data_IF_847184283807
#
_entry.id   IF_847184283807
#
_cell.length_a   1.000
_cell.length_b   1.000
_cell.length_c   1.000
_cell.angle_alpha   90.00
_cell.angle_beta   90.00
_cell.angle_gamma   90.00
#
_symmetry.space_group_name_H-M   'P 1'
#
loop_
_entity.id
_entity.type
_entity.pdbx_description
1 polymer ?
#
# COMPACT_ATOMS: atom_id res chain seq x y z
N UNK A 1 -18.22 -29.80 -49.33
CA UNK A 1 -18.70 -31.00 -48.29
C UNK A 1 -18.77 -30.20 -46.95
N UNK A 2 -19.85 -29.64 -46.24
CA UNK A 2 -19.96 -28.75 -45.35
C UNK A 2 -19.99 -29.15 -43.94
N UNK A 3 -18.83 -28.98 -43.25
CA UNK A 3 -18.83 -29.46 -41.91
C UNK A 3 -19.79 -28.31 -41.09
N UNK A 4 -20.59 -28.65 -40.77
CA UNK A 4 -21.59 -27.75 -39.72
C UNK A 4 -20.92 -27.45 -38.72
N UNK A 5 -21.00 -25.78 -38.44
CA UNK A 5 -20.16 -25.60 -36.94
C UNK A 5 -21.15 -25.65 -36.30
N UNK A 6 -21.05 -26.75 -35.20
CA UNK A 6 -22.33 -26.41 -34.28
C UNK A 6 -21.69 -24.94 -33.02
N UNK A 7 -22.60 -24.19 -33.49
CA UNK A 7 -22.53 -23.27 -32.47
C UNK A 7 -22.72 -23.72 -31.26
N UNK A 8 -21.41 -23.61 -30.42
CA UNK A 8 -21.57 -24.18 -29.00
C UNK A 8 -21.91 -22.52 -28.01
N UNK A 9 -22.81 -22.09 -27.48
CA UNK A 9 -22.94 -21.45 -26.68
C UNK A 9 -22.78 -21.35 -25.17
N UNK A 10 -22.31 -20.77 -24.60
CA UNK A 10 -22.00 -20.67 -23.16
C UNK A 10 -23.25 -20.03 -22.69
N UNK A 11 -23.27 -20.25 -21.27
CA UNK A 11 -24.46 -19.48 -20.32
C UNK A 11 -24.23 -18.44 -20.30
N UNK A 12 -25.15 -17.55 -19.99
CA UNK A 12 -24.59 -15.89 -19.83
C UNK A 12 -24.35 -15.53 -18.42
N UNK A 13 -24.10 -16.31 -17.45
CA UNK A 13 -23.53 -16.53 -15.64
C UNK A 13 -21.91 -17.00 -16.00
N UNK A 14 -22.02 -17.84 -16.89
CA UNK A 14 -20.56 -18.75 -17.02
C UNK A 14 -19.70 -18.09 -18.02
N UNK A 15 -20.26 -16.97 -19.00
CA UNK A 15 -19.56 -16.18 -19.54
C UNK A 15 -18.92 -14.82 -18.79
N UNK A 16 -19.30 -14.41 -17.76
CA UNK A 16 -19.28 -13.00 -16.93
C UNK A 16 -18.30 -13.53 -16.13
N UNK A 17 -18.75 -14.73 -15.41
CA UNK A 17 -18.33 -15.23 -14.42
C UNK A 17 -16.75 -16.06 -14.74
N UNK A 18 -16.33 -16.23 -16.30
CA UNK A 18 -15.08 -16.84 -16.54
C UNK A 18 -14.69 -15.74 -16.90
N UNK A 19 -14.75 -14.74 -17.55
CA UNK A 19 -13.91 -13.53 -18.14
C UNK A 19 -13.61 -12.45 -16.53
N UNK A 20 -14.45 -12.95 -15.44
CA UNK A 20 -14.05 -11.98 -14.02
C UNK A 20 -13.23 -13.13 -13.25
N UNK A 21 -13.34 -14.08 -13.31
CA UNK A 21 -11.95 -15.24 -12.89
C UNK A 21 -10.93 -15.02 -13.15
N UNK A 22 -10.99 -15.08 -14.79
CA UNK A 22 -9.56 -14.66 -15.41
C UNK A 22 -8.66 -13.35 -14.82
N UNK A 23 -9.79 -12.48 -15.15
CA UNK A 23 -8.99 -11.09 -14.50
C UNK A 23 -8.72 -10.81 -12.98
N UNK A 24 -9.09 -11.76 -12.57
CA UNK A 24 -8.87 -11.43 -10.90
C UNK A 24 -7.83 -12.45 -10.85
N UNK A 25 -7.31 -13.62 -11.40
CA UNK A 25 -6.41 -14.38 -11.78
C UNK A 25 -4.60 -13.35 -11.67
N UNK A 26 -5.17 -12.85 -12.95
CA UNK A 26 -4.30 -11.63 -13.82
C UNK A 26 -3.73 -10.42 -12.92
N UNK A 27 -5.01 -10.10 -11.77
CA UNK A 27 -5.44 -8.94 -11.22
C UNK A 27 -5.26 -7.57 -12.18
N UNK A 28 -6.40 -8.01 -13.05
CA UNK A 28 -6.45 -6.78 -14.29
C UNK A 28 -7.82 -6.41 -13.88
N UNK A 29 -8.17 -5.29 -13.75
CA UNK A 29 -9.30 -4.30 -13.44
C UNK A 29 -10.53 -4.90 -14.66
N UNK A 30 -11.28 -5.36 -13.86
CA UNK A 30 -12.23 -6.02 -14.41
C UNK A 30 -13.73 -5.07 -14.10
N UNK A 31 -14.46 -4.78 -15.03
CA UNK A 31 -16.15 -4.17 -14.52
C UNK A 31 -17.30 -4.80 -15.60
N UNK A 32 -17.62 -5.71 -15.05
CA UNK A 32 -18.99 -6.54 -15.18
C UNK A 32 -20.16 -5.26 -16.14
N UNK A 33 -20.49 -4.68 -15.88
CA UNK A 33 -21.26 -3.61 -16.51
C UNK A 33 -20.75 -3.12 -17.49
N UNK A 34 -19.47 -2.94 -18.12
CA UNK A 34 -18.86 -2.60 -19.12
C UNK A 34 -18.86 -3.85 -20.18
N UNK A 35 -18.70 -5.04 -19.55
CA UNK A 35 -18.67 -6.09 -20.61
C UNK A 35 -20.23 -6.41 -21.07
N UNK A 36 -20.70 -6.55 -20.29
CA UNK A 36 -22.46 -6.19 -20.81
C UNK A 36 -22.99 -5.13 -21.43
N UNK A 37 -22.48 -3.97 -21.21
CA UNK A 37 -22.71 -3.30 -22.35
C UNK A 37 -22.25 -3.34 -24.08
N UNK A 38 -21.10 -4.04 -23.73
CA UNK A 38 -20.39 -3.72 -25.03
C UNK A 38 -20.70 -4.79 -25.68
N UNK A 39 -21.03 -6.04 -25.15
CA UNK A 39 -21.24 -7.74 -25.68
C UNK A 39 -22.76 -8.09 -25.75
N UNK A 40 -23.29 -8.05 -26.63
CA UNK A 40 -24.80 -8.38 -26.24
C UNK A 40 -24.76 -10.09 -26.79
N UNK A 41 -25.54 -11.17 -26.50
CA UNK A 41 -26.27 -12.70 -26.75
C UNK A 41 -26.33 -12.39 -28.49
N UNK A 42 -25.64 -13.80 -28.92
CA UNK A 42 -25.62 -15.03 -27.88
C UNK A 42 -24.18 -14.91 -27.75
N UNK A 43 -23.50 -15.60 -26.34
CA UNK A 43 -22.27 -15.74 -25.96
C UNK A 43 -21.57 -17.21 -26.44
N UNK A 44 -20.66 -16.68 -27.51
CA UNK A 44 -19.66 -18.20 -28.25
C UNK A 44 -18.70 -18.26 -27.95
N UNK A 45 -18.04 -19.06 -28.05
CA UNK A 45 -16.45 -18.88 -27.87
C UNK A 45 -15.57 -17.35 -28.38
N UNK A 46 -16.05 -17.50 -29.75
CA UNK A 46 -15.29 -16.39 -30.35
C UNK A 46 -15.79 -15.20 -29.58
N UNK A 47 -16.79 -14.58 -29.06
CA UNK A 47 -16.51 -13.59 -27.94
C UNK A 47 -15.90 -13.20 -27.19
N UNK A 48 -16.04 -15.13 -26.65
CA UNK A 48 -14.85 -14.50 -25.10
C UNK A 48 -13.56 -14.28 -25.55
N UNK A 49 -13.02 -14.89 -26.72
CA UNK A 49 -11.66 -14.89 -27.20
C UNK A 49 -11.53 -12.73 -27.39
N UNK A 50 -12.50 -12.22 -27.82
CA UNK A 50 -12.39 -11.16 -28.28
C UNK A 50 -12.76 -10.14 -26.82
N UNK A 51 -13.59 -10.60 -25.87
CA UNK A 51 -13.38 -10.00 -24.63
C UNK A 51 -12.03 -10.22 -23.98
N UNK A 52 -11.17 -11.39 -23.42
CA UNK A 52 -10.01 -11.43 -22.78
C UNK A 52 -9.10 -10.64 -23.92
N UNK A 53 -9.03 -10.56 -25.37
CA UNK A 53 -8.22 -9.51 -25.92
C UNK A 53 -8.37 -8.02 -25.84
N UNK A 54 -9.59 -8.33 -25.72
CA UNK A 54 -9.79 -6.45 -24.87
C UNK A 54 -9.55 -6.30 -23.66
N UNK A 55 -9.64 -7.38 -22.83
CA UNK A 55 -8.53 -7.16 -21.38
C UNK A 55 -6.74 -7.48 -21.21
N UNK A 56 -6.79 -7.63 -22.63
CA UNK A 56 -5.16 -7.19 -22.51
C UNK A 56 -4.49 -9.34 -22.75
N UNK A 57 -5.63 -10.36 -23.19
CA UNK A 57 -4.94 -11.69 -22.95
C UNK A 57 -5.19 -12.29 -23.96
N UNK A 58 -4.46 -12.75 -24.60
CA UNK A 58 -4.35 -13.82 -26.00
C UNK A 58 -5.53 -15.32 -25.16
N UNK A 59 -6.16 -15.88 -26.15
CA UNK A 59 -6.57 -16.96 -25.98
C UNK A 59 -6.69 -17.86 -27.30
N UNK A 60 -5.82 -19.09 -26.61
CA UNK A 60 -5.96 -20.13 -27.80
C UNK A 60 -7.01 -21.54 -27.71
N UNK A 61 -7.51 -22.10 -28.69
CA UNK A 61 -8.37 -23.12 -28.13
C UNK A 61 -7.49 -24.42 -28.76
N UNK A 62 -7.48 -25.22 -27.92
CA UNK A 62 -6.54 -26.89 -28.12
C UNK A 62 -7.72 -27.81 -27.59
N UNK A 63 -7.11 -28.78 -28.68
CA UNK A 63 -8.40 -30.39 -28.41
C UNK A 63 -7.65 -30.70 -27.10
N UNK A 64 -8.71 -31.18 -26.25
CA UNK A 64 -8.20 -32.13 -25.03
C UNK A 64 -7.36 -33.36 -25.31
N UNK A 65 -7.46 -33.93 -26.57
CA UNK A 65 -7.21 -35.18 -26.82
C UNK A 65 -5.95 -34.80 -27.11
N UNK A 66 -5.54 -33.52 -27.69
CA UNK A 66 -3.88 -33.81 -27.58
C UNK A 66 -3.17 -32.79 -26.59
N UNK A 67 -3.53 -32.94 -25.38
CA UNK A 67 -3.26 -32.27 -23.89
C UNK A 67 -2.52 -33.35 -23.48
N UNK A 68 -0.95 -32.56 -22.83
CA UNK A 68 0.08 -33.43 -21.89
C UNK A 68 -1.13 -33.11 -20.39
N UNK A 69 -1.67 -33.53 -19.26
CA UNK A 69 -2.40 -33.34 -18.45
C UNK A 69 -1.05 -32.49 -17.43
N UNK A 70 -0.15 -32.98 -17.77
CA UNK A 70 1.11 -32.87 -16.90
C UNK A 70 1.65 -31.16 -17.24
N UNK A 71 1.51 -31.01 -18.08
CA UNK A 71 2.37 -29.68 -18.89
C UNK A 71 1.43 -28.83 -19.03
N UNK A 72 -0.19 -28.55 -18.84
CA UNK A 72 -0.66 -27.92 -19.22
C UNK A 72 -0.34 -26.49 -18.42
N UNK A 73 -0.47 -25.19 -19.42
CA UNK A 73 0.29 -23.95 -19.29
C UNK A 73 -1.24 -23.46 -18.02
N UNK A 74 -1.31 -23.13 -16.80
CA UNK A 74 -2.32 -22.98 -15.75
C UNK A 74 -1.93 -21.25 -15.99
N UNK A 75 -3.45 -20.79 -16.27
CA UNK A 75 -4.82 -21.35 -16.32
C UNK A 75 -5.11 -21.60 -17.26
N UNK A 76 -5.94 -22.51 -17.15
CA UNK A 76 -6.56 -23.34 -18.55
C UNK A 76 -8.38 -23.47 -18.21
N UNK A 77 -8.95 -23.26 -19.01
CA UNK A 77 -10.35 -23.26 -19.02
C UNK A 77 -10.76 -24.37 -19.98
N UNK A 78 -11.86 -24.80 -19.19
CA UNK A 78 -12.64 -26.72 -19.98
C UNK A 78 -13.79 -26.14 -20.32
N UNK A 79 -14.53 -26.78 -21.22
CA UNK A 79 -16.35 -26.08 -20.94
C UNK A 79 -16.93 -28.15 -20.51
N UNK A 80 -18.21 -28.01 -20.22
CA UNK A 80 -18.98 -29.07 -19.64
C UNK A 80 -20.31 -29.11 -20.62
N UNK A 81 -20.45 -29.91 -20.94
CA UNK A 81 -21.73 -30.14 -21.94
C UNK A 81 -22.61 -31.04 -21.46
N UNK A 82 -24.06 -29.85 -21.43
CA UNK A 82 -25.15 -30.43 -20.63
C UNK A 82 -25.70 -31.97 -20.85
N UNK A 83 -25.28 -32.74 -20.21
CA UNK A 83 -25.63 -33.84 -19.70
C UNK A 83 -25.82 -34.37 -18.39
N UNK A 84 -26.35 -33.84 -18.01
CA UNK A 84 -27.72 -34.97 -16.37
C UNK A 84 -28.03 -36.06 -16.97
N UNK A 85 -27.14 -37.42 -16.27
CA UNK A 85 -27.60 -38.39 -16.24
C UNK A 85 -28.55 -38.86 -15.03
N UNK A 86 -29.64 -39.12 -14.80
CA UNK A 86 -30.38 -39.25 -13.63
C UNK A 86 -31.86 -39.60 -13.20
N UNK A 87 -32.67 -39.04 -15.08
CA UNK A 87 -34.15 -39.76 -15.10
C UNK A 87 -34.86 -39.68 -16.07
N UNK A 88 -35.85 -41.14 -15.95
CA UNK A 88 -36.15 -41.97 -16.39
C UNK A 88 -36.92 -41.50 -18.04
N UNK A 89 -37.10 -41.97 -19.63
CA UNK A 89 -37.34 -41.37 -20.22
C UNK A 89 -38.88 -41.27 -20.24
N UNK A 90 -39.25 -40.06 -20.54
CA UNK A 90 -40.67 -39.62 -20.25
C UNK A 90 -40.54 -38.87 -22.07
N UNK A 91 -41.11 -39.70 -22.81
CA UNK A 91 -41.54 -39.31 -23.96
C UNK A 91 -41.61 -38.15 -24.13
N UNK A 92 -41.34 -36.93 -25.44
CA UNK A 92 -41.82 -35.55 -25.87
C UNK A 92 -41.08 -34.90 -25.74
N UNK A 93 -39.39 -34.56 -26.14
CA UNK A 93 -38.91 -33.28 -25.97
C UNK A 93 -38.65 -32.91 -27.31
N UNK A 94 -38.45 -32.16 -28.12
CA UNK A 94 -37.90 -32.14 -29.62
C UNK A 94 -36.63 -31.92 -29.93
N UNK A 95 -35.87 -32.83 -29.98
CA UNK A 95 -34.18 -32.98 -30.62
C UNK A 95 -34.57 -31.23 -31.70
N UNK A 96 -34.11 -29.80 -31.03
CA UNK A 96 -33.33 -29.37 -31.94
C UNK A 96 -33.12 -28.25 -30.88
N UNK A 97 -31.80 -28.36 -30.03
CA UNK A 97 -31.54 -27.15 -29.05
C UNK A 97 -30.15 -27.16 -28.93
N UNK A 98 -29.32 -25.94 -29.04
CA UNK A 98 -27.83 -26.29 -29.27
C UNK A 98 -27.51 -26.54 -27.26
N UNK A 99 -26.50 -27.39 -27.26
CA UNK A 99 -25.97 -28.03 -25.67
C UNK A 99 -25.67 -26.64 -24.89
N UNK A 100 -25.81 -26.00 -24.22
CA UNK A 100 -25.59 -25.24 -23.64
C UNK A 100 -23.86 -25.75 -22.59
N UNK A 101 -23.10 -25.37 -22.60
CA UNK A 101 -21.89 -25.54 -21.82
C UNK A 101 -21.52 -24.65 -20.84
N UNK A 102 -21.12 -25.29 -19.95
CA UNK A 102 -20.58 -24.28 -18.61
C UNK A 102 -18.93 -24.45 -18.36
N UNK A 103 -18.64 -23.55 -18.18
CA UNK A 103 -17.50 -23.43 -18.26
C UNK A 103 -16.73 -23.62 -16.69
N UNK A 104 -15.87 -24.44 -16.91
CA UNK A 104 -14.89 -24.42 -15.26
C UNK A 104 -12.87 -24.16 -15.48
N UNK A 105 -12.99 -23.38 -14.53
CA UNK A 105 -11.33 -22.96 -14.65
C UNK A 105 -10.63 -24.09 -13.93
N UNK A 106 -9.36 -24.63 -14.56
CA UNK A 106 -8.10 -25.45 -14.08
C UNK A 106 -7.72 -24.55 -13.85
N UNK A 107 -6.91 -24.48 -12.11
CA UNK A 107 -5.82 -23.70 -11.59
C UNK A 107 -4.77 -24.18 -10.82
N UNK A 108 -4.98 -25.58 -10.68
CA UNK A 108 -3.93 -26.66 -10.60
C UNK A 108 -3.96 -28.33 -11.00
N UNK A 109 -2.83 -29.02 -11.67
CA UNK A 109 -2.93 -30.21 -11.66
C UNK A 109 -1.52 -30.97 -10.68
N UNK A 110 -1.85 -31.91 -10.11
CA UNK A 110 -1.18 -32.12 -9.08
C UNK A 110 -1.37 -34.05 -8.69
N UNK A 111 -0.26 -34.89 -8.95
CA UNK A 111 -0.37 -36.14 -9.25
C UNK A 111 -1.42 -36.80 -9.36
N UNK A 112 -2.21 -36.55 -10.52
CA UNK A 112 -3.33 -37.25 -11.18
C UNK A 112 -5.13 -36.67 -10.62
N UNK A 113 -4.81 -35.74 -9.88
CA UNK A 113 -5.85 -35.07 -9.50
C UNK A 113 -5.85 -33.19 -9.77
N UNK A 114 -7.16 -33.04 -10.60
CA UNK A 114 -7.34 -31.91 -11.41
C UNK A 114 -8.01 -30.76 -9.86
N UNK A 115 -7.68 -29.56 -9.70
CA UNK A 115 -8.03 -28.46 -8.93
C UNK A 115 -8.93 -27.44 -9.98
N UNK A 116 -9.99 -27.65 -9.58
CA UNK A 116 -11.42 -27.79 -10.61
C UNK A 116 -12.34 -25.88 -9.70
N UNK A 117 -11.72 -24.78 -10.26
CA UNK A 117 -12.98 -24.26 -9.52
C UNK A 117 -14.79 -24.05 -10.90
N UNK A 118 -15.61 -23.37 -10.49
CA UNK A 118 -16.83 -23.63 -10.95
C UNK A 118 -17.84 -22.35 -10.76
N UNK A 119 -18.51 -21.70 -11.25
CA UNK A 119 -19.44 -20.84 -11.34
C UNK A 119 -20.38 -20.64 -10.18
N UNK A 120 -20.03 -20.04 -9.38
CA UNK A 120 -21.04 -20.22 -7.65
C UNK A 120 -19.95 -21.03 -6.58
N UNK A 121 -18.99 -21.45 -7.17
CA UNK A 121 -17.62 -22.15 -6.03
C UNK A 121 -16.65 -21.32 -5.85
N UNK A 122 -16.32 -20.78 -4.67
CA UNK A 122 -14.76 -20.02 -4.63
C UNK A 122 -13.97 -21.26 -4.03
N UNK A 123 -14.21 -22.20 -3.67
CA UNK A 123 -13.00 -23.10 -3.13
C UNK A 123 -12.76 -24.28 -4.03
N UNK A 124 -11.53 -24.59 -4.54
CA UNK A 124 -11.14 -25.12 -5.59
C UNK A 124 -11.86 -27.08 -5.17
N UNK A 125 -12.47 -27.07 -6.21
CA UNK A 125 -12.65 -28.87 -5.98
C UNK A 125 -11.76 -29.55 -6.36
N UNK A 126 -11.01 -30.84 -6.11
CA UNK A 126 -10.16 -32.09 -6.46
C UNK A 126 -10.97 -33.00 -7.10
N UNK A 127 -10.87 -32.85 -8.70
CA UNK A 127 -11.27 -34.34 -9.45
C UNK A 127 -10.31 -35.13 -9.61
N UNK A 128 -10.47 -36.44 -10.12
CA UNK A 128 -9.35 -37.23 -10.53
C UNK A 128 -9.88 -36.95 -12.37
N UNK A 129 -8.47 -37.13 -12.67
CA UNK A 129 -8.43 -37.02 -14.30
C UNK A 129 -9.40 -37.71 -14.98
N UNK A 130 -9.66 -39.10 -14.90
CA UNK A 130 -10.42 -39.83 -15.16
C UNK A 130 -12.15 -39.52 -15.26
N UNK A 131 -12.27 -38.89 -13.88
CA UNK A 131 -13.78 -38.46 -13.60
C UNK A 131 -13.97 -37.11 -14.56
N UNK A 132 -13.14 -36.22 -14.84
CA UNK A 132 -13.24 -35.37 -15.59
C UNK A 132 -13.37 -35.94 -17.08
N UNK A 133 -12.45 -36.04 -17.93
CA UNK A 133 -12.72 -36.90 -18.84
C UNK A 133 -14.11 -37.48 -19.20
N UNK A 134 -14.88 -38.06 -18.51
CA UNK A 134 -16.31 -38.03 -18.69
C UNK A 134 -17.32 -37.48 -18.70
N UNK A 135 -16.86 -36.38 -18.11
CA UNK A 135 -17.76 -35.21 -18.05
C UNK A 135 -17.28 -34.19 -18.83
N UNK A 136 -15.80 -33.85 -19.33
CA UNK A 136 -15.63 -32.69 -20.20
C UNK A 136 -16.04 -32.92 -21.71
N UNK A 137 -16.47 -31.33 -22.25
CA UNK A 137 -16.22 -31.06 -23.63
C UNK A 137 -15.38 -31.67 -24.09
N UNK A 138 -14.77 -31.73 -25.13
CA UNK A 138 -13.39 -31.93 -26.21
C UNK A 138 -12.66 -30.43 -25.99
N UNK A 139 -12.81 -29.54 -25.64
CA UNK A 139 -12.23 -28.27 -26.16
C UNK A 139 -11.68 -27.47 -24.40
N UNK A 140 -10.57 -27.05 -24.53
CA UNK A 140 -9.71 -26.21 -23.86
C UNK A 140 -9.28 -24.98 -24.20
N UNK A 141 -9.44 -23.74 -23.71
CA UNK A 141 -9.35 -21.93 -23.68
C UNK A 141 -7.85 -22.20 -23.14
N UNK A 142 -6.77 -22.04 -23.12
CA UNK A 142 -5.79 -21.92 -23.27
C UNK A 142 -5.65 -20.20 -23.02
N UNK A 143 -5.39 -19.61 -21.97
CA UNK A 143 -5.14 -17.81 -22.10
C UNK A 143 -3.80 -17.61 -21.32
N UNK A 144 -3.34 -16.90 -21.87
CA UNK A 144 -1.87 -16.18 -21.39
C UNK A 144 -2.23 -14.18 -21.09
N UNK A 145 -1.31 -13.75 -20.68
CA UNK A 145 -0.88 -12.41 -20.95
C UNK A 145 -0.65 -12.25 -22.17
N UNK A 146 -0.85 -10.83 -22.97
CA UNK A 146 -0.45 -10.58 -24.23
C UNK A 146 0.71 -10.09 -24.48
N UNK A 147 2.11 -10.24 -24.93
CA UNK A 147 3.24 -8.99 -24.78
C UNK A 147 2.77 -7.79 -25.55
N UNK A 148 2.67 -6.87 -25.12
CA UNK A 148 2.34 -5.58 -25.49
C UNK A 148 3.10 -5.49 -26.89
N UNK A 149 2.81 -4.77 -28.18
CA UNK A 149 3.31 -4.76 -29.52
C UNK A 149 4.27 -3.99 -29.24
N UNK A 150 6.16 -4.76 -29.58
CA UNK A 150 7.02 -3.67 -29.30
C UNK A 150 7.30 -2.67 -30.47
N UNK A 151 6.64 -1.49 -30.28
CA UNK A 151 7.51 -0.41 -30.77
C UNK A 151 9.17 -0.13 -30.31
N UNK A 152 9.88 -0.04 -31.27
CA UNK A 152 11.12 0.18 -31.07
C UNK A 152 12.06 1.15 -29.84
N UNK A 153 11.12 2.02 -30.31
CA UNK A 153 11.36 3.06 -29.35
C UNK A 153 10.55 3.04 -27.50
N UNK A 154 10.15 2.04 -27.81
CA UNK A 154 9.40 1.53 -26.32
C UNK A 154 10.40 0.38 -25.38
N UNK A 155 11.02 -0.31 -26.71
CA UNK A 155 12.32 -1.10 -26.06
C UNK A 155 13.28 -0.71 -25.28
N UNK A 156 13.70 0.39 -25.72
CA UNK A 156 14.86 1.31 -25.12
C UNK A 156 14.60 1.82 -24.26
N UNK A 157 13.23 2.31 -23.84
CA UNK A 157 12.83 3.21 -22.57
C UNK A 157 12.38 1.54 -21.36
N UNK A 158 12.01 0.95 -22.01
CA UNK A 158 11.15 -0.41 -21.33
C UNK A 158 12.26 -1.16 -20.44
N UNK A 159 13.33 -1.58 -21.32
CA UNK A 159 14.68 -1.80 -20.43
C UNK A 159 15.58 -0.86 -19.62
N UNK A 160 15.03 0.20 -19.65
CA UNK A 160 15.71 0.58 -18.23
C UNK A 160 14.81 1.07 -17.26
N UNK A 161 13.39 0.85 -17.56
CA UNK A 161 11.99 1.09 -16.24
C UNK A 161 11.99 -0.45 -15.89
N UNK A 162 12.46 -1.64 -16.26
CA UNK A 162 12.31 -2.98 -15.59
C UNK A 162 13.24 -3.21 -14.40
N UNK A 163 14.03 -2.34 -14.32
CA UNK A 163 14.99 -2.15 -12.77
C UNK A 163 14.10 -1.63 -11.99
N UNK A 164 12.76 -2.53 -11.40
CA UNK A 164 12.23 -1.94 -10.14
C UNK A 164 12.98 -1.27 -9.28
N UNK A 165 13.71 -0.56 -8.78
CA UNK A 165 14.34 0.18 -8.02
C UNK A 165 12.87 0.30 -7.28
N UNK A 166 13.30 -0.16 -6.21
CA UNK A 166 12.33 0.01 -5.16
C UNK A 166 12.13 1.80 -4.23
N UNK A 167 10.96 2.35 -4.99
CA UNK A 167 10.63 3.37 -4.08
C UNK A 167 11.51 3.97 -3.18
N UNK A 168 12.75 4.21 -2.90
CA UNK A 168 13.33 4.52 -1.66
C UNK A 168 14.30 5.73 -1.58
N UNK A 169 14.71 6.19 0.05
CA UNK A 169 15.46 7.39 0.11
C UNK A 169 16.51 7.62 -0.37
N UNK A 170 17.17 6.63 -1.02
CA UNK A 170 18.15 6.80 -2.04
C UNK A 170 18.16 8.17 -2.84
N UNK A 171 17.14 8.77 -3.74
CA UNK A 171 17.24 9.59 -4.20
C UNK A 171 17.40 11.62 -4.01
N UNK A 172 17.09 10.97 -2.26
CA UNK A 172 17.08 12.07 -1.11
C UNK A 172 18.27 12.30 -1.03
N UNK A 173 18.90 11.41 -0.47
CA UNK A 173 20.49 10.90 0.19
C UNK A 173 21.49 12.29 -0.45
N UNK A 174 21.57 11.89 -2.07
CA UNK A 174 22.72 12.66 -2.71
C UNK A 174 21.91 14.33 -2.48
N UNK A 175 20.93 15.45 -2.54
CA UNK A 175 20.46 16.55 -2.20
C UNK A 175 21.03 16.80 -0.41
N UNK A 176 20.95 15.60 0.21
CA UNK A 176 21.28 16.08 1.64
C UNK A 176 22.62 16.09 1.71
N UNK A 177 23.28 15.27 0.84
CA UNK A 177 24.72 15.55 0.87
C UNK A 177 25.80 16.46 0.05
N UNK A 178 24.59 17.10 -0.35
CA UNK A 178 25.20 18.34 -1.01
C UNK A 178 25.30 19.38 0.18
N UNK A 179 24.96 19.60 0.97
CA UNK A 179 25.31 20.36 2.39
C UNK A 179 25.71 20.09 3.37
N UNK A 180 26.96 19.16 3.24
CA UNK A 180 27.42 18.64 4.45
C UNK A 180 28.14 20.14 5.55
N UNK A 181 28.56 21.06 4.72
CA UNK A 181 28.92 22.42 5.77
C UNK A 181 28.29 22.31 7.27
N UNK A 182 26.95 22.45 6.56
CA UNK A 182 25.73 22.69 7.42
C UNK A 182 25.94 21.56 8.39
N UNK A 183 25.43 20.16 7.75
CA UNK A 183 25.84 19.12 8.52
C UNK A 183 26.76 18.82 9.84
N UNK A 184 28.13 19.55 9.13
CA UNK A 184 29.08 19.31 10.48
C UNK A 184 28.99 20.09 11.45
N UNK A 185 28.12 21.32 11.01
CA UNK A 185 28.33 22.53 11.84
C UNK A 185 27.27 21.76 13.12
N UNK A 186 26.13 21.57 12.73
CA UNK A 186 24.91 20.71 13.95
C UNK A 186 25.36 19.80 13.95
N UNK A 187 26.72 18.93 13.83
CA UNK A 187 27.32 17.68 14.48
C UNK A 187 28.05 18.14 15.52
N UNK A 188 29.07 19.74 15.38
CA UNK A 188 29.85 20.02 16.18
C UNK A 188 28.37 20.74 17.24
N UNK A 189 27.77 21.43 17.10
CA UNK A 189 26.69 21.64 17.96
C UNK A 189 26.12 20.18 18.77
N UNK A 190 25.59 20.12 18.09
CA UNK A 190 24.96 18.37 18.93
C UNK A 190 26.35 17.90 19.80
N UNK A 191 27.71 17.90 19.20
CA UNK A 191 28.78 17.41 20.20
C UNK A 191 29.01 18.07 21.40
N UNK A 192 29.31 19.14 21.45
CA UNK A 192 29.47 20.91 22.26
C UNK A 192 28.03 20.61 23.82
N UNK A 193 26.42 20.08 22.87
CA UNK A 193 25.60 20.13 23.48
C UNK A 193 26.25 18.95 24.76
N UNK A 194 26.05 17.68 23.94
CA UNK A 194 26.29 16.61 24.64
C UNK A 194 27.18 16.14 25.55
N UNK A 195 28.64 16.63 25.27
CA UNK A 195 29.85 16.84 26.27
C UNK A 195 29.16 17.97 27.57
N UNK A 196 28.38 18.61 27.52
CA UNK A 196 27.97 19.52 28.41
C UNK A 196 26.66 18.82 29.48
N UNK A 197 25.99 18.16 28.89
CA UNK A 197 24.81 17.42 28.76
C UNK A 197 25.48 16.09 29.78
N UNK A 198 27.03 15.21 29.75
CA UNK A 198 27.66 14.46 30.72
C UNK A 198 28.19 15.23 31.75
N UNK A 199 28.28 16.32 31.48
CA UNK A 199 29.21 17.56 32.83
C UNK A 199 27.68 17.74 34.27
N UNK A 200 26.70 17.75 33.43
CA UNK A 200 25.61 17.68 34.64
C UNK A 200 25.36 16.68 35.49
N UNK A 201 25.94 15.30 35.33
CA UNK A 201 25.36 14.05 36.07
C UNK A 201 27.05 14.35 36.86
N UNK A 202 28.09 14.78 36.78
CA UNK A 202 29.29 14.90 37.17
C UNK A 202 29.25 15.87 38.09
N UNK A 203 28.49 16.91 38.17
CA UNK A 203 27.95 18.42 38.75
C UNK A 203 26.90 17.46 39.92
N UNK A 204 26.12 17.25 39.61
CA UNK A 204 25.44 16.75 40.69
C UNK A 204 26.33 15.44 41.64
N UNK A 205 26.87 15.05 40.85
CA UNK A 205 27.71 13.69 42.27
C UNK A 205 29.05 15.04 43.15
N UNK A 206 29.51 16.03 42.27
CA UNK A 206 30.44 16.93 43.05
C UNK A 206 29.71 17.76 44.31
N UNK A 207 28.26 17.80 43.99
CA UNK A 207 27.63 19.09 44.74
C UNK A 207 27.13 17.99 45.74
N UNK A 208 27.08 16.65 45.63
CA UNK A 208 26.09 15.37 46.72
C UNK A 208 27.65 15.04 47.21
N UNK A 209 28.77 14.83 46.86
CA UNK A 209 29.90 14.28 47.44
C UNK A 209 30.82 15.14 48.18
N UNK A 210 30.74 16.21 48.10
CA UNK A 210 32.05 17.20 48.09
C UNK A 210 31.08 18.18 48.83
N UNK A 211 30.52 18.81 48.32
CA UNK A 211 29.11 20.26 48.62
C UNK A 211 28.57 20.03 49.63
N UNK A 212 27.30 19.11 50.06
CA UNK A 212 26.97 18.77 50.92
C UNK A 212 27.58 17.84 52.13
N UNK A 213 28.66 17.27 52.02
CA UNK A 213 29.37 16.38 52.98
C UNK A 213 30.08 17.28 53.81
N UNK A 214 31.21 18.45 52.83
CA UNK A 214 31.94 19.31 53.59
C UNK A 214 31.55 20.56 53.95
N UNK A 215 30.19 20.92 53.24
CA UNK A 215 29.57 21.61 53.99
C UNK A 215 30.36 23.38 53.24
N UNK A 216 30.68 23.51 52.29
CA UNK A 216 31.48 24.24 51.65
C UNK A 216 31.05 25.13 50.48
N UNK A 217 30.31 26.16 51.23
CA UNK A 217 29.25 27.27 50.43
C UNK A 217 29.72 28.01 49.53
N UNK A 218 31.41 27.99 49.51
CA UNK A 218 32.09 29.07 48.13
C UNK A 218 32.56 27.80 46.97
N UNK A 219 32.58 26.52 47.21
CA UNK A 219 32.25 25.85 46.37
C UNK A 219 30.62 25.60 45.54
N UNK A 220 29.88 25.79 46.21
CA UNK A 220 28.27 25.76 45.97
C UNK A 220 28.09 27.17 45.08
N UNK A 221 28.58 28.23 45.50
CA UNK A 221 28.37 29.38 44.39
C UNK A 221 29.06 29.65 43.13
N UNK A 222 30.23 28.87 43.27
CA UNK A 222 31.01 28.70 41.87
C UNK A 222 30.45 27.34 41.03
N UNK A 223 30.03 26.65 41.81
CA UNK A 223 29.27 25.30 41.05
C UNK A 223 27.73 25.89 40.13
N UNK A 224 27.04 26.32 41.34
CA UNK A 224 25.82 27.38 41.24
C UNK A 224 25.98 28.21 39.35
N UNK A 225 27.12 29.09 39.53
CA UNK A 225 27.21 29.97 38.23
C UNK A 225 27.89 28.85 37.08
N UNK A 226 28.62 27.78 37.49
CA UNK A 226 28.76 27.04 36.12
C UNK A 226 27.61 26.92 35.69
N UNK A 227 26.86 26.02 36.31
CA UNK A 227 25.36 25.18 36.34
C UNK A 227 24.54 26.68 35.22
N UNK A 228 24.41 27.81 35.65
CA UNK A 228 23.61 28.87 35.01
C UNK A 228 24.18 29.03 33.80
N UNK A 229 26.03 28.83 33.74
CA UNK A 229 26.70 29.35 32.41
C UNK A 229 26.51 27.96 31.54
N UNK A 230 26.27 26.85 31.90
CA UNK A 230 25.83 25.99 31.38
C UNK A 230 24.91 25.77 30.39
N UNK A 231 23.84 25.98 31.39
CA UNK A 231 22.11 26.60 30.88
C UNK A 231 22.24 27.60 30.27
N UNK A 232 22.77 27.96 29.82
CA UNK A 232 22.57 29.36 28.94
C UNK A 232 23.26 29.05 27.61
N UNK A 233 24.60 28.45 27.85
CA UNK A 233 25.49 27.69 27.08
C UNK A 233 24.36 26.77 25.96
N UNK A 234 23.90 25.72 26.91
CA UNK A 234 23.12 24.80 26.32
C UNK A 234 21.69 25.16 25.51
N UNK A 235 21.02 26.04 26.27
CA UNK A 235 20.13 26.71 25.46
C UNK A 235 20.24 27.53 24.22
N UNK A 236 21.81 28.72 24.11
CA UNK A 236 21.83 28.96 22.84
C UNK A 236 22.45 27.80 21.96
N UNK A 237 22.86 26.75 21.88
CA UNK A 237 23.51 25.77 21.28
C UNK A 237 22.52 24.76 20.61
N UNK A 238 21.59 24.80 21.54
CA UNK A 238 20.24 24.10 21.19
C UNK A 238 19.37 24.79 19.90
N UNK A 239 19.50 26.35 20.38
CA UNK A 239 18.82 27.32 19.20
C UNK A 239 19.19 27.26 18.11
N UNK A 240 21.07 27.35 18.00
CA UNK A 240 21.57 27.56 17.10
C UNK A 240 21.47 25.87 16.32
N UNK A 241 21.74 25.03 16.59
CA UNK A 241 21.34 23.80 16.06
C UNK A 241 19.77 23.17 15.55
N UNK A 242 18.95 23.91 15.98
CA UNK A 242 17.33 24.04 15.64
C UNK A 242 17.24 24.78 14.62
N UNK A 243 18.16 25.99 14.44
CA UNK A 243 17.52 26.90 13.65
C UNK A 243 18.45 26.44 12.18
N UNK A 244 19.48 25.81 12.15
CA UNK A 244 20.84 25.41 11.34
C UNK A 244 19.81 24.00 10.83
N UNK A 245 19.11 23.13 11.52
CA UNK A 245 18.09 22.05 10.96
C UNK A 245 16.94 22.60 10.25
N UNK A 246 16.59 23.51 10.96
CA UNK A 246 15.62 24.43 10.15
C UNK A 246 15.70 24.97 8.81
N UNK A 247 16.41 25.67 8.99
CA UNK A 247 17.32 26.12 7.38
C UNK A 247 17.45 25.53 6.64
N UNK A 248 18.11 24.14 6.58
CA UNK A 248 17.89 23.28 5.87
C UNK A 248 17.26 22.31 5.59
N UNK A 249 16.19 22.33 6.32
CA UNK A 249 14.92 21.59 6.22
C UNK A 249 14.21 22.73 5.00
N UNK A 250 14.02 23.73 4.87
CA UNK A 250 13.23 24.73 4.30
C UNK A 250 14.11 25.03 2.67
N UNK A 251 15.94 24.88 2.52
CA UNK A 251 16.04 24.83 1.63
C UNK A 251 16.31 23.15 0.64
N UNK A 252 16.03 22.28 1.39
CA UNK A 252 15.80 20.78 0.82
C UNK A 252 14.05 20.69 0.34
N UNK A 253 13.34 21.56 0.97
CA UNK A 253 12.13 21.90 0.79
C UNK A 253 11.63 22.32 -0.57
N UNK A 254 12.35 23.52 -0.76
CA UNK A 254 12.09 24.57 -1.77
C UNK A 254 12.62 23.58 -2.80
N UNK A 255 13.81 22.76 -3.00
CA UNK A 255 14.54 22.42 -4.03
C UNK A 255 13.26 20.78 -4.31
N UNK A 256 13.51 20.56 -3.85
CA UNK A 256 12.55 19.30 -3.82
C UNK A 256 10.78 19.45 -4.29
N UNK A 257 10.38 20.33 -3.57
CA UNK A 257 8.80 20.66 -3.87
C UNK A 257 8.80 21.16 -5.43
N UNK A 258 9.75 22.10 -6.00
CA UNK A 258 9.62 22.21 -7.20
C UNK A 258 9.98 20.64 -8.22
N UNK A 259 10.97 20.04 -7.86
CA UNK A 259 11.37 18.93 -8.65
C UNK A 259 9.43 17.82 -8.59
N UNK A 260 8.98 17.84 -7.47
CA UNK A 260 7.70 16.97 -7.33
C UNK A 260 6.73 17.77 -8.59
N UNK A 261 6.98 19.07 -8.20
CA UNK A 261 5.52 19.63 -8.73
C UNK A 261 5.81 19.77 -10.33
N UNK A 262 7.11 19.73 -10.89
CA UNK A 262 8.00 19.84 -12.50
C UNK A 262 7.22 18.41 -12.64
N UNK A 263 7.43 17.56 -12.19
CA UNK A 263 7.22 16.18 -12.83
C UNK A 263 5.65 15.81 -12.71
N UNK A 264 4.93 16.27 -11.53
CA UNK A 264 3.54 16.59 -11.81
C UNK A 264 3.20 17.21 -13.10
N UNK A 265 3.56 18.08 -13.38
CA UNK A 265 3.11 19.11 -14.99
C UNK A 265 3.57 18.27 -15.82
N UNK A 266 4.46 17.29 -16.06
CA UNK A 266 5.22 16.66 -17.32
C UNK A 266 3.90 15.60 -17.38
N UNK A 267 3.31 15.00 -16.46
CA UNK A 267 1.94 13.39 -16.77
C UNK A 267 1.20 13.99 -17.65
N UNK A 268 0.65 12.88 -18.30
CA UNK A 268 -0.28 13.09 -19.44
C UNK A 268 -1.32 12.66 -19.07
N UNK A 269 -2.60 14.04 -19.39
CA UNK A 269 -3.60 13.69 -19.36
C UNK A 269 -4.62 13.02 -18.31
N UNK A 270 -4.61 11.49 -19.43
CA UNK A 270 -5.10 10.47 -18.84
C UNK A 270 -4.97 9.92 -17.09
N UNK A 271 -3.92 10.58 -16.43
CA UNK A 271 -3.24 9.79 -15.58
C UNK A 271 -4.19 11.16 -14.58
N UNK A 272 -4.64 12.45 -15.12
CA UNK A 272 -5.33 13.15 -13.92
C UNK A 272 -6.70 12.61 -14.19
N UNK A 273 -7.62 12.11 -15.37
CA UNK A 273 -8.50 12.11 -15.06
C UNK A 273 -9.21 10.70 -14.16
N UNK A 274 -8.03 9.68 -14.40
CA UNK A 274 -8.51 8.40 -13.53
C UNK A 274 -8.62 8.85 -12.18
N UNK A 275 -8.02 10.09 -11.70
CA UNK A 275 -7.41 10.38 -9.97
C UNK A 275 -8.22 11.65 -9.59
N UNK A 276 -9.41 11.23 -8.38
CA UNK A 276 -9.98 12.80 -7.90
C UNK A 276 -8.89 13.30 -7.57
N UNK A 277 -9.04 15.13 -7.56
CA UNK A 277 -7.78 16.20 -7.30
C UNK A 277 -7.81 16.41 -5.75
N UNK A 278 -8.30 15.61 -5.25
CA UNK A 278 -8.52 15.50 -3.38
C UNK A 278 -7.38 14.56 -3.23
N UNK A 279 -7.45 13.34 -3.45
CA UNK A 279 -6.18 12.03 -4.08
C UNK A 279 -4.79 12.60 -3.99
N UNK A 280 -4.46 13.55 -5.13
CA UNK A 280 -3.22 13.85 -5.78
C UNK A 280 -3.05 15.28 -5.16
N UNK A 281 -4.11 15.93 -4.04
CA UNK A 281 -3.49 17.08 -3.04
C UNK A 281 -3.06 15.72 -1.89
N UNK A 282 -4.13 15.25 -1.11
CA UNK A 282 -3.26 14.43 -0.09
C UNK A 282 -2.21 13.71 -0.58
N UNK A 283 -1.68 13.06 -1.69
CA UNK A 283 -0.47 12.50 -2.03
C UNK A 283 0.47 13.73 -1.95
N UNK A 284 0.40 15.09 -2.58
CA UNK A 284 1.25 16.09 -2.34
C UNK A 284 1.87 16.22 -0.85
N UNK A 285 0.58 16.32 0.09
CA UNK A 285 0.56 16.62 1.19
C UNK A 285 1.60 15.50 2.25
N UNK A 286 0.89 13.99 1.54
CA UNK A 286 2.22 13.20 2.16
C UNK A 286 3.24 12.86 1.94
N UNK A 287 3.62 13.61 0.68
CA UNK A 287 5.18 13.65 0.36
C UNK A 287 5.61 14.97 0.80
N UNK A 288 5.37 15.98 1.34
CA UNK A 288 5.63 17.06 2.17
C UNK A 288 6.31 16.71 3.53
N UNK A 289 5.34 16.11 4.00
CA UNK A 289 5.19 15.13 5.68
C UNK A 289 6.60 14.12 5.28
N UNK A 290 6.59 13.80 4.49
CA UNK A 290 7.74 12.56 4.53
C UNK A 290 8.83 13.20 4.38
N UNK A 291 8.89 14.19 3.52
CA UNK A 291 10.26 15.44 3.42
C UNK A 291 10.89 15.72 4.57
N UNK A 292 9.85 16.65 5.61
CA UNK A 292 9.85 17.17 6.76
C UNK A 292 10.74 16.32 7.60
N UNK A 293 10.12 14.99 7.08
CA UNK A 293 10.62 13.82 8.58
C UNK A 293 11.99 13.63 8.42
N UNK A 294 12.17 13.13 6.64
CA UNK A 294 13.41 13.31 6.22
C UNK A 294 14.44 14.07 6.71
N UNK A 295 14.12 15.21 6.42
CA UNK A 295 15.25 16.40 6.53
C UNK A 295 14.86 17.02 7.85
N UNK A 296 14.18 16.79 8.86
CA UNK A 296 14.48 17.27 10.04
C UNK A 296 14.97 16.11 11.04
N UNK A 297 13.83 15.56 11.19
CA UNK A 297 14.01 14.30 12.61
C UNK A 297 14.54 12.87 11.98
N UNK A 298 14.61 12.75 11.00
CA UNK A 298 15.58 11.48 10.49
C UNK A 298 16.77 11.64 10.99
N UNK A 299 17.16 12.65 9.96
CA UNK A 299 18.61 13.26 10.37
C UNK A 299 19.54 13.36 12.04
N UNK A 300 18.35 14.47 12.09
CA UNK A 300 18.89 14.64 13.71
C UNK A 300 19.02 13.54 14.55
N UNK A 301 17.81 12.29 14.28
CA UNK A 301 18.56 11.25 14.72
C UNK A 301 19.62 10.72 14.54
N UNK A 302 19.86 10.58 13.30
CA UNK A 302 21.26 10.11 12.67
C UNK A 302 22.25 10.43 13.36
N UNK A 303 22.03 11.70 13.57
CA UNK A 303 23.59 12.55 13.88
C UNK A 303 23.66 12.35 15.62
N UNK A 304 22.29 12.11 16.39
CA UNK A 304 22.70 11.75 17.75
C UNK A 304 23.00 10.37 18.23
N UNK A 305 22.95 9.16 16.97
CA UNK A 305 23.28 7.80 17.03
C UNK A 305 24.31 7.82 17.81
N UNK A 306 25.80 8.73 17.36
CA UNK A 306 27.10 8.12 17.92
C UNK A 306 27.19 9.13 19.29
N UNK A 307 26.09 9.81 20.09
CA UNK A 307 26.23 10.49 20.97
C UNK A 307 25.91 9.51 21.99
N UNK A 308 24.75 8.41 21.47
CA UNK A 308 24.36 7.46 21.96
C UNK A 308 25.26 6.68 22.76
N UNK A 309 26.06 6.15 21.67
CA UNK A 309 27.13 5.44 22.09
C UNK A 309 28.04 6.02 23.03
N UNK A 310 28.61 7.13 23.03
CA UNK A 310 29.31 7.51 23.87
C UNK A 310 28.69 8.01 25.24
N UNK A 311 27.40 8.01 25.15
CA UNK A 311 26.54 8.28 26.29
C UNK A 311 26.66 6.45 27.12
N UNK A 312 26.57 5.23 26.27
CA UNK A 312 26.16 4.16 27.01
C UNK A 312 27.43 3.61 27.14
N UNK A 313 28.54 3.95 26.48
CA UNK A 313 29.68 3.68 26.79
C UNK A 313 30.51 4.26 28.38
N UNK A 314 30.52 5.74 28.45
CA UNK A 314 30.41 6.32 30.17
C UNK A 314 29.41 5.45 30.96
N UNK A 315 28.22 5.68 30.74
CA UNK A 315 27.59 4.52 31.55
C UNK A 315 27.56 3.04 32.28
N UNK A 316 28.20 2.36 31.29
CA UNK A 316 28.78 1.21 31.36
C UNK A 316 30.34 1.16 32.32
N UNK A 317 31.11 1.94 31.69
CA UNK A 317 32.51 2.55 32.47
C UNK A 317 32.04 3.20 34.00
N UNK A 318 30.61 3.20 34.36
CA UNK A 318 30.14 3.73 35.95
C UNK A 318 29.71 2.63 36.49
N UNK A 319 28.78 1.93 36.16
CA UNK A 319 28.06 0.79 36.17
C UNK A 319 27.57 -0.18 35.27
N UNK A 320 27.95 -1.32 34.91
CA UNK A 320 27.57 -2.00 34.17
C UNK A 320 26.03 -2.77 34.41
N UNK A 321 26.28 -3.08 35.51
CA UNK A 321 24.85 -3.49 36.14
C UNK A 321 23.49 -2.52 36.22
N UNK A 322 23.72 -1.74 36.69
CA UNK A 322 22.65 -0.04 36.22
C UNK A 322 22.40 0.11 34.81
N UNK A 323 23.10 -0.14 34.15
CA UNK A 323 23.52 0.43 32.73
C UNK A 323 22.53 -1.10 32.10
N UNK A 324 22.67 -2.36 32.05
CA UNK A 324 22.43 -3.42 31.86
C UNK A 324 20.37 -3.57 32.38
N UNK A 325 20.35 -2.79 33.32
CA UNK A 325 18.65 -2.30 33.83
C UNK A 325 17.97 -1.51 33.16
N UNK A 326 18.94 -0.01 32.95
CA UNK A 326 18.22 0.68 32.41
C UNK A 326 18.11 0.57 30.48
N UNK A 327 18.91 -0.37 30.25
CA UNK A 327 18.90 -0.57 28.76
C UNK A 327 17.60 -1.83 28.94
N UNK A 328 17.58 -2.42 29.71
CA UNK A 328 16.43 -3.50 29.69
C UNK A 328 15.27 -3.07 29.64
N UNK A 329 15.16 -2.10 30.42
CA UNK A 329 13.83 -1.28 30.82
C UNK A 329 13.60 -0.30 29.46
N UNK A 330 14.52 0.01 29.25
CA UNK A 330 14.33 0.73 27.57
C UNK A 330 13.58 -0.13 26.59
N UNK A 331 14.23 -1.13 26.40
CA UNK A 331 14.06 -2.35 25.19
C UNK A 331 12.41 -3.09 25.57
N UNK A 332 11.89 -3.17 27.08
CA UNK A 332 10.71 -3.43 27.10
C UNK A 332 9.71 -2.31 27.13
N UNK A 333 9.99 -0.20 27.01
CA UNK A 333 9.21 0.25 26.49
C UNK A 333 9.38 0.25 25.42
N UNK A 334 10.48 -0.19 24.49
CA UNK A 334 10.52 -0.37 22.83
C UNK A 334 9.69 -1.52 22.46
N UNK A 335 9.65 -2.76 23.01
CA UNK A 335 8.75 -3.53 22.93
C UNK A 335 7.40 -3.48 22.57
N UNK A 336 7.07 -3.04 24.15
CA UNK A 336 5.50 -2.56 24.63
C UNK A 336 4.99 -1.56 23.57
N UNK A 337 5.82 -0.38 22.74
CA UNK A 337 5.30 0.45 21.77
C UNK A 337 5.27 -0.46 20.88
N UNK A 338 6.28 -1.30 20.23
CA UNK A 338 5.92 -1.83 18.97
C UNK A 338 5.04 -2.59 18.84
N UNK A 339 4.20 -3.62 19.82
CA UNK A 339 3.57 -4.43 19.65
C UNK A 339 1.86 -3.05 19.95
N UNK A 340 1.99 -2.54 20.48
CA UNK A 340 0.81 -1.03 20.77
C UNK A 340 0.51 -0.35 19.46
N UNK A 341 1.83 0.18 18.62
CA UNK A 341 2.33 0.63 17.35
C UNK A 341 0.52 -0.05 16.46
N UNK A 342 0.49 -1.36 16.31
CA UNK A 342 -0.26 -1.56 15.01
C UNK A 342 -1.61 -1.39 15.35
N UNK A 343 -2.37 -1.31 16.55
CA UNK A 343 -3.52 -0.82 17.34
C UNK A 343 -3.92 0.24 17.48
N UNK A 344 -2.79 1.72 17.14
CA UNK A 344 -2.76 2.58 17.48
C UNK A 344 -2.97 3.23 15.81
N UNK A 345 -1.75 2.58 14.93
CA UNK A 345 -2.38 2.57 13.54
C UNK A 345 -3.85 2.58 12.83
N UNK A 346 -4.13 1.00 13.05
CA UNK A 346 -5.95 0.88 12.84
C UNK A 346 -6.10 1.76 13.51
N UNK A 347 -6.71 2.37 14.76
CA UNK A 347 -7.75 3.49 14.98
C UNK A 347 -7.54 4.57 14.41
N UNK A 348 -6.54 5.31 14.50
CA UNK A 348 -5.99 6.20 13.70
C UNK A 348 -6.48 6.09 11.73
N UNK A 349 -6.17 5.13 11.32
CA UNK A 349 -6.46 5.17 9.83
C UNK A 349 -8.02 4.75 9.97
N UNK A 350 -8.53 3.88 10.73
CA UNK A 350 -10.29 4.49 10.73
C UNK A 350 -11.04 5.47 11.26
N UNK A 351 -9.84 6.59 11.86
CA UNK A 351 -10.38 7.88 12.02
C UNK A 351 -10.25 8.51 11.09
N UNK A 352 -9.22 8.65 10.17
CA UNK A 352 -8.89 9.27 9.05
C UNK A 352 -9.53 9.00 8.13
N UNK A 353 -10.41 7.80 7.70
CA UNK A 353 -11.39 7.25 6.72
C UNK A 353 -12.30 8.32 7.03
N UNK A 354 -12.97 7.93 8.21
CA UNK A 354 -14.23 8.78 9.07
C UNK A 354 -14.43 10.82 8.81
N UNK A 355 -13.26 10.54 8.99
CA UNK A 355 -13.20 12.17 9.14
C UNK A 355 -13.36 12.90 7.45
N UNK A 356 -12.30 11.92 6.59
CA UNK A 356 -12.29 12.56 5.14
C UNK A 356 -13.39 12.22 4.46
N UNK A 357 -14.18 11.07 5.23
CA UNK A 357 -15.60 11.19 4.59
C UNK A 357 -16.39 12.28 5.20
N UNK A 358 -16.73 12.80 6.07
CA UNK A 358 -17.36 14.03 6.92
C UNK A 358 -16.45 15.24 5.94
N UNK A 359 -16.05 15.49 5.71
CA UNK A 359 -15.05 16.66 4.71
C UNK A 359 -15.34 16.53 3.33
N UNK A 360 -15.55 15.21 2.82
CA UNK A 360 -15.87 15.25 0.88
C UNK A 360 -17.61 15.58 1.91
N UNK A 361 -17.93 15.12 2.20
CA UNK A 361 -19.65 15.25 2.49
C UNK A 361 -20.01 16.63 2.63
N UNK A 362 -19.32 17.57 3.34
CA UNK A 362 -19.37 18.75 3.25
C UNK A 362 -19.56 19.78 2.33
N UNK A 363 -17.56 19.12 1.94
CA UNK A 363 -17.75 19.79 0.48
C UNK A 363 -18.38 19.75 -0.48
N UNK A 364 -19.25 18.57 -0.75
CA UNK A 364 -20.41 18.05 -1.77
C UNK A 364 -21.41 19.42 -1.92
N UNK A 365 -21.77 19.28 -0.14
CA UNK A 365 -23.04 19.85 0.11
C UNK A 365 -23.24 20.84 -0.05
N UNK A 366 -21.68 22.00 0.63
CA UNK A 366 -21.89 23.13 0.40
C UNK A 366 -21.58 23.87 -1.03
N UNK A 367 -20.73 22.93 -1.95
CA UNK A 367 -20.49 23.44 -3.14
C UNK A 367 -21.89 23.21 -4.39
N UNK A 368 -22.63 22.08 -3.70
CA UNK A 368 -24.16 21.83 -4.05
C UNK A 368 -25.62 22.56 -3.79
N UNK A 369 -25.35 23.82 -2.54
CA UNK A 369 -26.11 24.19 -1.83
C UNK A 369 -27.51 24.44 -2.76
N UNK A 370 -27.31 25.24 -3.80
CA UNK A 370 -28.41 25.23 -4.57
C UNK A 370 -28.99 24.56 -5.16
N UNK A 371 -28.93 23.22 -5.59
CA UNK A 371 -29.22 22.50 -5.36
C UNK A 371 -30.09 21.77 -4.54
N UNK A 372 -29.34 21.87 -2.98
CA UNK A 372 -29.98 20.97 -2.10
C UNK A 372 -31.46 22.07 -1.56
N UNK A 373 -30.49 23.00 -1.53
CA UNK A 373 -32.50 24.48 -1.70
C UNK A 373 -33.10 24.51 -2.48
N UNK A 374 -32.55 24.38 -3.19
CA UNK A 374 -34.16 24.28 -4.41
C UNK A 374 -35.26 22.89 -4.28
N UNK A 375 -34.49 22.19 -4.03
CA UNK A 375 -35.05 20.54 -3.99
C UNK A 375 -35.56 20.22 -2.01
N UNK A 376 -35.28 21.48 -1.07
CA UNK A 376 -35.67 21.38 0.08
C UNK A 376 -34.94 20.44 0.59
N UNK A 377 -34.46 20.09 0.37
CA UNK A 377 -33.31 19.05 1.10
C UNK A 377 -32.65 18.76 2.03
N UNK A 378 -33.03 20.18 2.67
CA UNK A 378 -32.22 20.50 4.13
C UNK A 378 -32.28 19.51 5.43
N UNK A 379 -33.67 19.21 5.70
CA UNK A 379 -33.35 17.99 6.58
C UNK A 379 -33.19 16.90 6.10
N UNK A 380 -33.08 16.31 4.93
CA UNK A 380 -31.79 15.33 4.69
C UNK A 380 -30.64 15.52 4.73
N UNK A 381 -30.03 16.25 3.96
CA UNK A 381 -28.70 16.96 4.52
C UNK A 381 -28.33 16.62 5.77
N UNK A 382 -28.62 17.34 6.81
CA UNK A 382 -28.69 17.12 8.58
C UNK A 382 -28.97 15.91 9.04
N UNK A 383 -29.58 15.08 8.62
CA UNK A 383 -29.94 13.12 8.92
C UNK A 383 -28.47 12.94 8.93
N UNK A 384 -28.22 12.72 7.28
CA UNK A 384 -27.34 12.42 6.86
C UNK A 384 -25.28 12.65 7.29
N UNK A 385 -25.46 14.12 7.37
CA UNK A 385 -24.52 15.00 8.17
C UNK A 385 -24.23 14.01 9.82
N UNK A 386 -25.67 13.79 10.61
CA UNK A 386 -25.33 13.70 12.00
C UNK A 386 -25.12 11.79 12.02
N UNK A 387 -25.28 11.37 11.04
CA UNK A 387 -25.09 9.63 10.16
C UNK A 387 -23.47 9.51 9.95
N UNK A 388 -22.80 10.99 9.92
CA UNK A 388 -21.57 10.73 9.33
C UNK A 388 -20.48 10.91 10.68
N UNK A 389 -21.24 12.21 11.49
CA UNK A 389 -20.45 12.70 12.70
C UNK A 389 -20.68 11.76 13.73
N UNK A 390 -21.84 11.44 13.87
CA UNK A 390 -21.77 9.69 14.98
C UNK A 390 -20.39 8.91 15.17
N UNK A 391 -20.28 8.64 13.88
CA UNK A 391 -19.02 7.28 13.92
C UNK A 391 -17.58 8.11 14.02
N UNK A 392 -17.86 9.13 13.36
CA UNK A 392 -16.63 9.64 13.48
C UNK A 392 -15.95 10.69 15.02
N UNK A 393 -17.09 10.95 15.64
CA UNK A 393 -16.86 11.02 17.23
C UNK A 393 -16.51 9.83 18.10
N UNK A 394 -17.55 8.76 17.28
CA UNK A 394 -16.74 7.51 18.58
C UNK A 394 -15.60 7.08 18.35
N UNK A 395 -14.98 7.02 16.67
CA UNK A 395 -13.77 6.86 16.59
C UNK A 395 -12.86 8.14 17.19
N UNK A 396 -13.02 9.27 17.00
CA UNK A 396 -12.12 9.97 17.67
C UNK A 396 -12.04 9.73 19.25
N UNK A 397 -12.97 9.26 19.69
CA UNK A 397 -13.51 9.09 21.65
C UNK A 397 -12.46 8.07 21.41
N UNK A 398 -12.35 6.90 20.75
CA UNK A 398 -11.29 5.49 21.00
C UNK A 398 -10.07 5.57 20.17
N UNK A 399 -9.54 6.95 20.33
CA UNK A 399 -8.58 7.29 19.79
C UNK A 399 -7.47 8.05 20.44
N UNK A 400 -8.27 9.12 21.54
CA UNK A 400 -7.68 9.52 22.67
C UNK A 400 -7.90 8.41 23.74
#
# INVERSE_FOLDING_TARGET
MSRTHVAWHIDASGFHWLAASLAEYWRLPFDADLVRSRFTPPYGIPALIEVLDALGLQAGILSWQEASWEELPLPAVAFRGGGEQGVEPSAEADTDGPGLLTPVLIVGSDAGLLSLVRPGQHEPQRISIENFRKQAAPLLLLVREAEPPVTEDAAATASEASEGKAFGFSWFVPELLRHRTIWRDVLLASLAIQLVALAMPLFTQVIIDKVIAHHSESTLIVLGVALVAFMLFTAVMSWLRQYLVLHTGCRVDAVLGEKVLRHLLRLPIPYFERRPTGTLVARLHGIETLREFVSGAAVSLLLDLPFLAIFLAVMFAYSWQLTLIAVGLILLIALASLVMVPVFRRRLDRQFLLGARNQAFLTEYLSGIDTVKSLQLEPEADKRYAAYLAPYLSASFATR
#
